data_IF_034623477260
#
_entry.id   IF_034623477260
#
_cell.length_a   1.000
_cell.length_b   1.000
_cell.length_c   1.000
_cell.angle_alpha   90.00
_cell.angle_beta   90.00
_cell.angle_gamma   90.00
#
_symmetry.space_group_name_H-M   'P 1'
#
loop_
_entity.id
_entity.type
_entity.pdbx_description
1 polymer ?
#
# COMPACT_ATOMS: atom_id res chain seq x y z
N UNK A 1 26.66 6.06 -22.50
CA UNK A 1 25.72 4.64 -22.22
C UNK A 1 25.41 4.67 -20.64
N UNK A 2 24.93 4.99 -19.89
CA UNK A 2 25.61 4.78 -18.74
C UNK A 2 24.41 4.25 -18.14
N UNK A 3 24.97 2.89 -17.84
CA UNK A 3 24.17 1.47 -17.10
C UNK A 3 23.04 2.19 -15.48
N UNK A 4 21.58 2.09 -15.63
CA UNK A 4 21.05 2.00 -14.64
C UNK A 4 21.40 1.34 -13.33
N UNK A 5 22.35 1.87 -12.88
CA UNK A 5 23.06 1.49 -11.45
C UNK A 5 21.88 1.72 -10.72
N UNK A 6 20.86 0.55 -10.31
CA UNK A 6 19.61 0.64 -9.34
C UNK A 6 20.98 0.55 -7.89
N UNK A 7 21.13 1.82 -7.43
CA UNK A 7 21.69 1.46 -6.24
C UNK A 7 20.36 1.30 -4.70
N UNK A 8 20.41 0.44 -4.00
CA UNK A 8 19.98 -0.32 -3.53
C UNK A 8 18.76 0.78 -1.99
N UNK A 9 19.62 1.93 -2.14
CA UNK A 9 19.53 3.70 -1.61
C UNK A 9 17.76 4.29 -2.05
N UNK A 10 17.80 3.75 -3.25
CA UNK A 10 16.81 4.15 -4.29
C UNK A 10 15.05 4.17 -3.58
N UNK A 11 15.59 2.56 -2.70
CA UNK A 11 14.44 2.31 -1.96
C UNK A 11 14.22 2.24 -0.99
N UNK A 12 15.17 3.44 -0.20
CA UNK A 12 15.31 3.05 1.53
C UNK A 12 14.17 4.55 1.50
N UNK A 13 13.23 4.09 3.05
CA UNK A 13 12.28 5.14 3.30
C UNK A 13 12.55 5.22 4.99
N UNK A 14 12.73 6.27 5.61
CA UNK A 14 12.32 6.40 7.10
C UNK A 14 10.60 5.72 7.57
N UNK A 15 11.09 4.59 7.89
CA UNK A 15 10.08 3.76 8.71
C UNK A 15 10.77 3.69 10.08
N UNK A 16 9.52 4.23 11.13
CA UNK A 16 9.38 4.55 12.60
C UNK A 16 8.87 3.18 12.90
N UNK A 17 9.61 1.94 13.78
CA UNK A 17 9.32 0.99 14.18
C UNK A 17 8.10 0.93 14.72
N UNK A 18 7.28 2.16 15.93
CA UNK A 18 6.11 2.10 16.30
C UNK A 18 5.30 1.21 15.00
N UNK A 19 5.18 1.72 13.37
CA UNK A 19 4.34 1.84 12.30
C UNK A 19 4.49 0.25 12.13
N UNK A 20 5.26 -0.23 12.64
CA UNK A 20 5.85 -2.37 12.15
C UNK A 20 4.78 -2.59 13.25
N UNK A 21 3.50 -3.11 12.25
CA UNK A 21 2.47 -3.74 12.99
C UNK A 21 2.72 -5.29 13.72
N UNK A 22 2.95 -5.38 14.82
CA UNK A 22 3.69 -6.56 15.18
C UNK A 22 2.22 -7.67 15.55
N UNK A 23 1.32 -7.77 15.52
CA UNK A 23 0.44 -8.54 15.49
C UNK A 23 -1.16 -7.99 14.55
N UNK A 24 -1.47 -9.12 13.56
CA UNK A 24 -2.81 -8.89 12.81
C UNK A 24 -3.94 -7.71 13.55
N UNK A 25 -4.36 -6.91 12.91
CA UNK A 25 -5.93 -6.33 13.58
C UNK A 25 -6.70 -7.53 14.04
N UNK A 26 -7.44 -7.29 14.96
CA UNK A 26 -8.57 -7.91 15.92
C UNK A 26 -9.78 -8.58 15.04
N UNK A 27 -9.96 -7.89 14.30
CA UNK A 27 -11.11 -8.12 13.08
C UNK A 27 -10.63 -8.54 12.08
N UNK A 28 -11.14 -9.25 11.15
CA UNK A 28 -10.29 -9.50 9.80
C UNK A 28 -11.20 -8.18 9.04
N UNK A 29 -10.74 -7.78 8.09
CA UNK A 29 -11.19 -6.76 7.44
C UNK A 29 -11.12 -5.23 7.51
N UNK A 30 -10.88 -4.92 8.86
CA UNK A 30 -10.60 -3.60 9.65
C UNK A 30 -9.67 -2.88 9.18
N UNK A 31 -8.64 -3.52 8.68
CA UNK A 31 -6.71 -2.68 8.52
C UNK A 31 -7.59 -1.63 7.50
N UNK A 32 -6.51 -0.95 7.68
CA UNK A 32 -6.24 0.59 6.76
C UNK A 32 -5.98 -0.33 5.07
N UNK A 33 -6.36 0.43 3.93
CA UNK A 33 -6.43 0.06 2.83
C UNK A 33 -6.03 1.43 1.88
N UNK A 34 -4.88 1.51 1.44
CA UNK A 34 -4.15 2.69 0.79
C UNK A 34 -4.31 2.14 -0.91
N UNK A 35 -5.18 3.20 -1.29
CA UNK A 35 -5.71 3.09 -2.88
C UNK A 35 -4.48 4.09 -3.81
N UNK A 36 -4.13 3.33 -4.41
CA UNK A 36 -2.94 3.92 -5.72
C UNK A 36 -3.75 4.10 -7.14
N UNK A 37 -4.37 5.31 -7.32
CA UNK A 37 -4.30 5.48 -8.73
C UNK A 37 -2.95 5.65 -9.58
N UNK A 38 -2.54 4.89 -10.51
CA UNK A 38 -1.25 4.77 -11.04
C UNK A 38 -1.85 5.98 -12.36
N UNK A 39 -2.42 6.31 -12.71
CA UNK A 39 -2.62 6.88 -14.26
C UNK A 39 -3.29 8.55 -13.52
N UNK A 40 -3.68 8.63 -12.71
CA UNK A 40 -3.88 10.04 -12.11
C UNK A 40 -3.30 10.18 -11.02
N UNK A 41 -1.73 9.20 -10.62
CA UNK A 41 -0.88 9.68 -9.40
C UNK A 41 -1.92 9.92 -8.34
N UNK A 42 -2.94 9.59 -7.72
CA UNK A 42 -3.91 9.89 -6.91
C UNK A 42 -3.99 9.00 -5.83
N UNK A 43 -3.47 9.56 -4.52
CA UNK A 43 -3.87 8.57 -3.28
C UNK A 43 -4.78 8.51 -2.05
N UNK A 44 -5.96 7.46 -2.05
CA UNK A 44 -6.87 7.73 -1.54
C UNK A 44 -7.09 6.36 -0.14
N UNK A 45 -7.34 6.65 1.00
CA UNK A 45 -7.79 5.74 2.13
C UNK A 45 -8.84 5.08 2.09
N UNK A 46 -9.24 3.69 2.45
CA UNK A 46 -10.07 3.74 2.66
C UNK A 46 -10.09 2.50 3.49
N UNK A 47 -10.84 1.62 4.07
CA UNK A 47 -11.02 -0.23 4.57
C UNK A 47 -10.56 -1.24 3.68
N UNK A 48 -10.30 -1.85 4.41
CA UNK A 48 -10.60 -3.36 3.63
C UNK A 48 -11.30 -4.03 3.66
N UNK A 49 -12.59 -4.23 4.27
CA UNK A 49 -14.01 -4.20 4.02
C UNK A 49 -14.59 -3.83 2.41
N UNK A 50 -14.10 -2.58 2.31
CA UNK A 50 -14.67 -2.26 0.99
C UNK A 50 -13.71 -2.32 0.11
N UNK A 51 -12.95 -3.35 -0.26
CA UNK A 51 -12.05 -4.23 -0.87
C UNK A 51 -12.71 -4.54 -2.25
N UNK A 52 -14.38 -4.75 -2.05
CA UNK A 52 -15.20 -5.34 -3.63
C UNK A 52 -15.09 -4.02 -4.23
N UNK A 53 -15.40 -2.58 -3.71
CA UNK A 53 -16.03 -1.77 -4.48
C UNK A 53 -14.52 -1.67 -5.29
N UNK A 54 -13.55 -2.26 -5.27
CA UNK A 54 -12.22 -1.51 -6.47
C UNK A 54 -11.95 -2.80 -6.78
N UNK A 55 -12.50 -3.71 -7.28
CA UNK A 55 -12.33 -5.17 -8.20
C UNK A 55 -13.70 -5.04 -9.57
N UNK A 56 -12.72 -4.87 -10.43
CA UNK A 56 -13.77 -4.79 -11.82
C UNK A 56 -14.37 -5.89 -12.03
N UNK A 57 -13.97 -7.32 -11.30
CA UNK A 57 -15.02 -8.09 -11.72
C UNK A 57 -14.96 -9.60 -10.25
N UNK A 58 -16.12 -8.86 -9.69
CA UNK A 58 -16.59 -9.61 -8.09
C UNK A 58 -17.72 -10.72 -9.41
N UNK A 59 -18.30 -11.65 -9.15
CA UNK A 59 -19.05 -12.66 -9.94
C UNK A 59 -20.09 -12.48 -8.83
#
# INVERSE_FOLDING_TARGET
MSFLKHNLSHFDFDLPAELIAQKPSQRRGQSRLMVVNRETQTLTHDTFINLKDHLKNCP
#
